data_IF_205410527244
#
_entry.id   IF_205410527244
#
_cell.length_a   1.000
_cell.length_b   1.000
_cell.length_c   1.000
_cell.angle_alpha   90.00
_cell.angle_beta   90.00
_cell.angle_gamma   90.00
#
_symmetry.space_group_name_H-M   'P 1'
#
loop_
_entity.id
_entity.type
_entity.pdbx_description
1 polymer ?
#
# COMPACT_ATOMS: atom_id res chain seq x y z
N UNK A 1 24.43 -43.31 -14.41
CA UNK A 1 24.13 -43.63 -13.05
C UNK A 1 23.61 -42.21 -12.56
N UNK A 2 22.08 -42.17 -12.29
CA UNK A 2 21.50 -40.84 -11.67
C UNK A 2 21.97 -41.29 -10.25
N UNK A 3 22.94 -40.34 -9.49
CA UNK A 3 22.95 -39.72 -8.56
C UNK A 3 21.70 -39.93 -7.51
N UNK A 4 22.28 -40.57 -6.36
CA UNK A 4 20.75 -40.48 -4.96
C UNK A 4 19.96 -38.98 -4.59
N UNK A 5 18.82 -38.93 -4.80
CA UNK A 5 18.15 -37.43 -4.27
C UNK A 5 18.68 -37.50 -2.87
N UNK A 6 19.14 -36.77 -2.39
CA UNK A 6 19.66 -35.93 -1.13
C UNK A 6 18.23 -35.29 -0.84
N UNK A 7 17.63 -35.88 -0.04
CA UNK A 7 16.74 -35.93 0.29
C UNK A 7 15.97 -34.72 1.52
N UNK A 8 17.58 -34.62 2.31
CA UNK A 8 17.71 -34.01 3.17
C UNK A 8 17.58 -32.41 2.91
N UNK A 9 18.46 -32.39 1.94
CA UNK A 9 18.80 -30.98 1.20
C UNK A 9 17.12 -30.63 0.63
N UNK A 10 16.34 -31.17 0.15
CA UNK A 10 15.17 -30.89 -0.42
C UNK A 10 14.61 -30.40 0.96
N UNK A 11 14.47 -31.19 1.56
CA UNK A 11 13.23 -31.25 3.23
C UNK A 11 13.95 -29.78 3.43
N UNK A 12 15.45 -29.55 3.45
CA UNK A 12 15.72 -28.57 4.28
C UNK A 12 15.40 -27.10 3.58
N UNK A 13 15.87 -27.13 2.30
CA UNK A 13 15.08 -26.12 1.08
C UNK A 13 13.80 -26.13 1.33
N UNK A 14 12.86 -27.08 1.73
CA UNK A 14 11.64 -26.68 1.95
C UNK A 14 11.40 -26.05 2.99
N UNK A 15 11.84 -26.56 4.08
CA UNK A 15 11.51 -25.60 5.69
C UNK A 15 11.97 -24.42 5.40
N UNK A 16 12.93 -24.08 4.49
CA UNK A 16 13.62 -22.42 4.36
C UNK A 16 12.89 -21.61 3.51
N UNK A 17 12.18 -22.63 2.51
CA UNK A 17 10.82 -21.73 2.00
C UNK A 17 10.20 -21.37 2.33
N UNK A 18 9.24 -22.64 3.08
CA UNK A 18 8.44 -22.05 4.05
C UNK A 18 8.51 -20.90 5.09
N UNK A 19 9.45 -20.77 5.79
CA UNK A 19 10.12 -19.84 6.56
C UNK A 19 10.10 -18.37 5.49
N UNK A 20 10.81 -18.44 4.94
CA UNK A 20 10.91 -17.10 4.14
C UNK A 20 9.57 -16.61 3.56
N UNK A 21 8.08 -17.96 3.11
CA UNK A 21 7.21 -17.50 2.86
C UNK A 21 6.55 -16.57 3.98
N UNK A 22 6.37 -17.28 5.54
CA UNK A 22 6.06 -16.73 6.72
C UNK A 22 6.82 -15.39 6.76
N UNK A 23 7.89 -14.96 6.86
CA UNK A 23 8.26 -13.65 7.27
C UNK A 23 7.87 -13.12 5.97
N UNK A 24 7.54 -12.87 5.03
CA UNK A 24 7.00 -11.88 3.86
C UNK A 24 5.69 -11.80 4.01
N UNK A 25 5.33 -12.53 4.77
CA UNK A 25 3.81 -12.44 4.77
C UNK A 25 3.43 -11.26 6.25
N UNK A 26 4.20 -11.40 7.51
CA UNK A 26 4.84 -11.16 8.08
C UNK A 26 4.99 -9.32 7.90
N UNK A 27 6.03 -9.48 7.03
CA UNK A 27 6.43 -7.93 6.18
C UNK A 27 4.84 -7.39 6.01
N UNK A 28 4.45 -8.26 4.83
CA UNK A 28 3.35 -7.32 4.35
C UNK A 28 1.86 -6.95 5.39
N UNK A 29 2.13 -7.64 6.63
CA UNK A 29 1.18 -7.44 7.50
C UNK A 29 1.57 -5.84 8.01
N UNK A 30 2.87 -5.92 8.43
CA UNK A 30 3.16 -4.77 8.94
C UNK A 30 3.31 -3.63 7.98
N UNK A 31 3.55 -3.53 6.96
CA UNK A 31 3.34 -2.69 6.19
C UNK A 31 1.87 -2.06 5.89
N UNK A 32 0.77 -2.96 5.82
CA UNK A 32 -0.58 -3.00 5.67
C UNK A 32 -1.24 -1.76 6.90
N UNK A 33 -0.56 -2.35 7.97
CA UNK A 33 -0.82 -1.68 9.54
C UNK A 33 -0.95 -0.20 9.11
N UNK A 34 0.99 0.46 8.97
CA UNK A 34 1.12 1.61 8.85
C UNK A 34 0.49 1.97 7.75
N UNK A 35 0.62 1.73 6.44
CA UNK A 35 -0.07 2.27 5.25
C UNK A 35 -1.28 2.66 5.53
N UNK A 36 -2.51 1.61 6.37
CA UNK A 36 -3.61 1.72 6.74
C UNK A 36 -3.27 3.41 8.16
N UNK A 37 -2.44 3.43 8.75
CA UNK A 37 -2.37 4.27 9.72
C UNK A 37 -3.01 3.68 11.20
N UNK A 38 -2.77 2.50 10.88
CA UNK A 38 -3.51 1.67 12.10
C UNK A 38 -2.23 1.79 13.73
N UNK A 39 -1.09 1.77 13.03
CA UNK A 39 0.21 1.45 13.79
C UNK A 39 -0.01 2.56 15.17
N UNK A 40 -0.51 3.92 14.79
CA UNK A 40 -1.06 4.74 15.87
C UNK A 40 -2.06 4.05 16.64
N UNK A 41 -2.66 3.12 16.76
CA UNK A 41 -3.82 2.31 17.79
C UNK A 41 -2.92 1.99 18.80
N UNK A 42 -2.95 1.37 19.73
CA UNK A 42 -2.42 0.13 20.43
C UNK A 42 -2.97 -0.79 20.44
N UNK A 43 -1.94 -2.27 20.77
CA UNK A 43 -2.76 -3.12 19.95
C UNK A 43 -3.85 -3.99 20.53
N UNK A 44 -4.74 -3.46 21.88
CA UNK A 44 -5.58 -3.58 22.51
C UNK A 44 -6.87 -2.83 21.71
N UNK A 45 -6.77 -2.11 21.41
CA UNK A 45 -7.97 -1.13 20.32
C UNK A 45 -7.77 -1.99 19.14
N UNK A 46 -6.47 -2.30 18.54
CA UNK A 46 -6.79 -2.77 16.85
C UNK A 46 -7.74 -4.74 17.04
N UNK A 47 -6.92 -4.82 18.22
CA UNK A 47 -7.26 -6.37 18.19
C UNK A 47 -8.88 -6.44 18.25
N UNK A 48 -9.39 -5.68 19.25
CA UNK A 48 -10.73 -5.09 19.58
C UNK A 48 -11.64 -5.00 17.77
N UNK A 49 -11.39 -4.06 17.36
CA UNK A 49 -11.56 -3.63 16.09
C UNK A 49 -12.02 -4.83 15.31
N UNK A 50 -11.17 -5.48 14.86
CA UNK A 50 -10.65 -6.80 14.59
C UNK A 50 -11.91 -8.26 15.04
N UNK A 51 -11.58 -7.94 16.24
CA UNK A 51 -12.63 -9.10 16.57
C UNK A 51 -14.21 -8.82 16.50
N UNK A 52 -14.35 -7.38 16.29
CA UNK A 52 -15.99 -6.85 16.41
C UNK A 52 -16.35 -7.32 15.03
N UNK A 53 -15.39 -7.11 14.02
CA UNK A 53 -15.47 -6.82 12.18
C UNK A 53 -15.66 -9.01 11.98
N UNK A 54 -15.26 -9.43 12.72
CA UNK A 54 -14.95 -10.78 12.46
C UNK A 54 -15.92 -11.59 12.93
N UNK A 55 -17.00 -10.84 14.30
CA UNK A 55 -17.93 -11.97 14.77
C UNK A 55 -19.45 -10.96 13.74
N UNK A 56 -18.74 -9.74 13.37
CA UNK A 56 -19.84 -9.34 12.39
C UNK A 56 -20.18 -10.84 11.30
N UNK A 57 -21.26 -11.08 11.68
CA UNK A 57 -22.01 -12.40 10.45
C UNK A 57 -23.06 -11.35 9.37
N UNK A 58 -23.69 -10.63 9.13
CA UNK A 58 -24.54 -9.98 8.81
C UNK A 58 -23.59 -9.27 7.81
N UNK A 59 -23.87 -9.67 5.99
CA UNK A 59 -23.48 -8.80 4.58
C UNK A 59 -23.23 -8.00 5.03
N UNK A 60 -24.49 -7.38 4.87
CA UNK A 60 -25.05 -5.87 4.97
C UNK A 60 -24.21 -4.61 5.72
N UNK A 61 -23.81 -5.57 6.71
CA UNK A 61 -23.02 -4.45 8.04
C UNK A 61 -21.70 -4.67 7.04
N UNK A 62 -20.81 -5.76 6.83
CA UNK A 62 -19.47 -6.11 6.55
C UNK A 62 -19.51 -5.55 5.00
N UNK A 63 -20.87 -4.91 4.22
CA UNK A 63 -20.34 -4.77 2.85
C UNK A 63 -19.23 -3.02 2.46
N UNK A 64 -19.80 -2.22 3.17
CA UNK A 64 -18.79 -0.74 3.86
C UNK A 64 -17.60 -1.16 3.99
N UNK A 65 -17.09 -2.18 4.87
CA UNK A 65 -16.09 -2.73 5.44
C UNK A 65 -15.11 -3.10 4.21
N UNK A 66 -15.62 -4.06 3.45
CA UNK A 66 -15.10 -4.80 2.41
C UNK A 66 -15.08 -3.54 1.47
N UNK A 67 -15.84 -2.57 1.17
CA UNK A 67 -16.18 -1.78 0.46
C UNK A 67 -14.65 -1.06 0.21
N UNK A 68 -14.44 -0.26 1.40
CA UNK A 68 -13.73 0.70 2.11
C UNK A 68 -12.16 -0.07 2.23
N UNK A 69 -12.04 -1.40 2.42
CA UNK A 69 -10.66 -1.89 2.28
C UNK A 69 -10.34 -2.16 0.67
N UNK A 70 -11.14 -2.65 -0.27
CA UNK A 70 -11.12 -2.99 -1.59
C UNK A 70 -10.47 -1.18 -2.09
N UNK A 71 -11.74 -0.08 -2.06
CA UNK A 71 -10.89 1.06 -2.14
C UNK A 71 -9.18 1.49 -1.58
N UNK A 72 -8.85 1.11 -0.69
CA UNK A 72 -7.57 0.94 0.11
C UNK A 72 -6.61 0.11 -0.94
N UNK A 73 -6.37 -0.79 -1.00
CA UNK A 73 -5.81 -1.64 -2.13
C UNK A 73 -5.57 -1.14 -3.63
N UNK A 74 -7.01 -0.74 -3.95
CA UNK A 74 -7.10 -0.34 -5.77
C UNK A 74 -6.36 0.77 -5.43
N UNK A 75 -6.44 1.89 -4.61
CA UNK A 75 -5.16 3.31 -4.63
C UNK A 75 -4.10 3.04 -4.33
N UNK A 76 -3.94 1.78 -3.83
CA UNK A 76 -2.37 1.49 -3.58
C UNK A 76 -1.47 0.53 -5.11
N UNK A 77 -2.52 0.05 -5.30
CA UNK A 77 -2.05 -1.19 -6.80
C UNK A 77 -2.14 0.42 -7.78
N UNK A 78 -2.60 1.48 -7.93
CA UNK A 78 -2.28 2.14 -8.71
C UNK A 78 -0.88 3.47 -8.81
N UNK A 79 -0.63 3.40 -7.24
CA UNK A 79 0.10 3.65 -6.88
C UNK A 79 2.04 3.55 -6.93
N UNK A 80 1.65 1.64 -7.24
CA UNK A 80 2.90 1.03 -7.00
C UNK A 80 2.49 0.61 -8.90
N UNK A 81 2.00 0.29 -9.49
CA UNK A 81 1.93 -0.05 -10.99
C UNK A 81 2.72 1.49 -11.06
N UNK A 82 4.12 1.28 -12.19
CA UNK A 82 5.22 2.00 -12.44
C UNK A 82 4.69 3.17 -13.36
N UNK A 83 4.30 4.47 -13.01
CA UNK A 83 3.96 5.60 -14.05
C UNK A 83 4.36 5.40 -15.23
N UNK A 84 3.41 4.47 -15.95
CA UNK A 84 3.67 4.72 -17.57
C UNK A 84 3.87 5.83 -18.21
N UNK A 85 5.66 6.42 -18.07
CA UNK A 85 5.61 7.61 -18.87
C UNK A 85 4.52 8.37 -19.96
N UNK A 86 3.68 9.09 -19.16
CA UNK A 86 3.25 9.95 -20.13
C UNK A 86 4.17 10.60 -20.82
N UNK A 87 5.03 10.60 -21.76
CA UNK A 87 5.64 11.04 -22.61
C UNK A 87 5.69 12.83 -22.54
N UNK A 88 6.44 13.57 -21.58
CA UNK A 88 6.44 15.12 -22.03
C UNK A 88 7.02 15.11 -23.08
N UNK A 89 6.39 15.23 -24.14
CA UNK A 89 6.77 15.28 -25.25
C UNK A 89 5.83 16.56 -25.87
N UNK A 90 5.77 18.05 -25.84
CA UNK A 90 5.84 19.42 -26.25
C UNK A 90 5.93 20.40 -25.33
N UNK A 91 7.83 20.88 -25.84
CA UNK A 91 8.42 22.17 -26.12
C UNK A 91 8.08 23.09 -24.18
N UNK A 92 9.68 23.11 -23.98
CA UNK A 92 9.88 24.25 -23.50
C UNK A 92 9.92 25.48 -24.60
N UNK A 93 9.48 26.38 -23.76
CA UNK A 93 9.62 28.31 -24.05
C UNK A 93 8.93 28.61 -22.23
N UNK A 94 10.03 28.97 -21.85
CA UNK A 94 10.32 30.04 -20.75
C UNK A 94 11.99 30.66 -21.66
N UNK A 95 12.19 32.04 -21.73
CA UNK A 95 11.88 32.84 -20.54
C UNK A 95 11.09 34.42 -21.39
N UNK A 96 10.56 35.20 -20.70
CA UNK A 96 10.83 36.39 -19.73
C UNK A 96 9.71 37.09 -19.45
N UNK A 97 9.26 36.74 -18.29
CA UNK A 97 9.23 38.17 -17.18
C UNK A 97 9.34 39.80 -17.75
N UNK A 98 7.78 39.73 -17.51
CA UNK A 98 7.15 40.86 -16.97
C UNK A 98 6.84 40.95 -15.62
N UNK A 99 7.37 41.62 -14.61
CA UNK A 99 7.02 41.69 -13.20
C UNK A 99 5.69 42.22 -13.04
N UNK A 100 4.72 41.75 -11.94
CA UNK A 100 3.77 42.64 -11.06
C UNK A 100 4.26 43.90 -10.48
N UNK A 101 3.90 44.91 -10.96
CA UNK A 101 4.30 46.15 -9.80
C UNK A 101 2.62 46.34 -9.41
N UNK A 102 2.74 46.04 -7.76
CA UNK A 102 2.06 46.21 -7.16
C UNK A 102 1.88 47.90 -6.92
N UNK A 103 0.59 48.68 -7.01
CA UNK A 103 0.13 49.77 -5.91
C UNK A 103 -1.10 50.40 -6.30
N UNK A 104 -1.72 50.05 -5.18
CA UNK A 104 -3.08 51.13 -4.39
C UNK A 104 -3.47 52.59 -4.93
N UNK A 105 -4.29 53.01 -4.67
CA UNK A 105 -4.84 54.19 -4.65
C UNK A 105 -5.65 55.22 -5.63
N UNK A 106 -6.56 55.61 -6.56
CA UNK A 106 -7.93 56.40 -5.29
C UNK A 106 -8.11 57.53 -5.81
N UNK A 107 -9.67 57.88 -5.63
CA UNK A 107 -9.87 59.32 -5.89
C UNK A 107 -10.11 59.59 -7.67
N UNK A 108 -11.57 59.95 -8.11
CA UNK A 108 -12.68 60.58 -7.79
C UNK A 108 -13.59 60.41 -8.42
#
# INVERSE_FOLDING_TARGET
MRKPRDFDSELKALGDKARNLKSRKVQQLDELVIATGADALNADELAGALIVLAETKEAGKREPWATRGAAFFQSRARRTAPAAERNTGSASAQPDGTQPASSRKGAT
#
